data_IF_211731739024
#
_entry.id   IF_211731739024
#
_cell.length_a   1.000
_cell.length_b   1.000
_cell.length_c   1.000
_cell.angle_alpha   90.00
_cell.angle_beta   90.00
_cell.angle_gamma   90.00
#
_symmetry.space_group_name_H-M   'P 1'
#
loop_
_entity.id
_entity.type
_entity.pdbx_description
1 polymer ?
#
# COMPACT_ATOMS: atom_id res chain seq x y z
N UNK A 1 -43.75 48.51 33.54
CA UNK A 1 -43.06 48.39 34.70
C UNK A 1 -43.39 47.08 35.27
N UNK A 2 -42.39 46.34 35.12
CA UNK A 2 -42.36 45.05 35.21
C UNK A 2 -41.69 44.76 37.15
N UNK A 3 -42.35 45.09 38.12
CA UNK A 3 -41.98 44.68 39.43
C UNK A 3 -41.50 42.64 39.33
N UNK A 4 -40.12 42.31 39.14
CA UNK A 4 -39.71 41.74 39.37
C UNK A 4 -38.58 41.57 40.83
N UNK A 5 -39.34 40.81 41.77
CA UNK A 5 -38.91 40.45 43.14
C UNK A 5 -37.68 39.84 42.37
N UNK A 6 -36.43 40.60 43.35
CA UNK A 6 -34.84 39.54 43.11
C UNK A 6 -35.54 38.66 44.58
N UNK A 7 -34.72 37.56 44.35
CA UNK A 7 -34.62 37.01 45.85
C UNK A 7 -33.51 36.08 45.95
N UNK A 8 -32.40 36.77 46.81
CA UNK A 8 -31.27 35.79 46.83
C UNK A 8 -31.24 34.46 47.30
N UNK A 9 -31.49 33.46 47.10
CA UNK A 9 -31.34 32.17 47.66
C UNK A 9 -30.21 31.23 47.51
N UNK A 10 -29.64 30.85 48.71
CA UNK A 10 -28.69 30.68 48.61
C UNK A 10 -28.65 28.89 48.44
N UNK A 11 -27.71 28.35 47.28
CA UNK A 11 -27.68 26.85 47.05
C UNK A 11 -28.28 25.96 47.85
N UNK A 12 -29.79 25.31 48.07
CA UNK A 12 -29.61 24.86 49.16
C UNK A 12 -29.15 22.98 49.16
N UNK A 13 -28.66 22.90 47.88
CA UNK A 13 -27.97 21.68 47.92
C UNK A 13 -28.70 20.51 47.33
N UNK A 14 -30.03 20.63 46.29
CA UNK A 14 -31.23 20.01 45.75
C UNK A 14 -30.40 20.16 44.40
N UNK A 15 -30.58 18.48 44.40
CA UNK A 15 -30.42 17.90 42.99
C UNK A 15 -31.07 18.41 41.30
N UNK A 16 -30.14 19.00 41.30
CA UNK A 16 -30.93 19.92 39.70
C UNK A 16 -30.68 19.11 38.56
N UNK A 17 -30.25 17.67 38.27
CA UNK A 17 -30.09 16.56 37.83
C UNK A 17 -31.49 15.88 37.16
N UNK A 18 -32.28 16.37 37.45
CA UNK A 18 -34.16 15.87 36.85
C UNK A 18 -34.75 17.26 36.11
N UNK A 19 -34.04 18.43 36.00
CA UNK A 19 -34.27 19.50 35.67
C UNK A 19 -33.86 19.86 33.91
N UNK A 20 -34.79 19.69 32.90
CA UNK A 20 -34.31 19.31 31.43
C UNK A 20 -34.19 20.76 30.46
N UNK A 21 -34.20 22.14 31.29
CA UNK A 21 -33.75 23.21 30.44
C UNK A 21 -33.61 24.12 31.52
N UNK A 22 -32.45 24.63 30.77
CA UNK A 22 -32.11 26.32 31.42
C UNK A 22 -32.40 27.58 30.66
N UNK A 23 -32.98 28.62 30.66
CA UNK A 23 -33.71 29.67 30.05
C UNK A 23 -32.59 31.04 30.40
N UNK A 24 -31.98 30.89 29.46
CA UNK A 24 -30.32 32.36 29.60
C UNK A 24 -30.93 33.56 29.39
N UNK A 25 -32.04 33.68 28.54
CA UNK A 25 -32.33 35.00 28.65
C UNK A 25 -34.01 35.10 28.85
N UNK A 26 -34.19 36.76 29.00
CA UNK A 26 -35.80 37.04 29.39
C UNK A 26 -36.78 36.76 28.22
N UNK A 27 -36.20 36.73 26.70
CA UNK A 27 -36.66 36.19 25.12
C UNK A 27 -37.03 34.88 25.65
N UNK A 28 -36.51 33.98 26.21
CA UNK A 28 -36.96 32.48 26.21
C UNK A 28 -37.46 32.52 27.17
N UNK A 29 -37.93 33.32 27.91
CA UNK A 29 -38.68 32.62 29.47
C UNK A 29 -40.19 33.41 29.07
N UNK A 30 -40.02 34.43 28.34
CA UNK A 30 -41.28 34.99 28.14
C UNK A 30 -42.12 34.08 27.16
N UNK A 31 -41.47 33.38 26.15
CA UNK A 31 -41.69 32.61 25.26
C UNK A 31 -42.43 31.06 26.42
N UNK A 32 -41.84 30.68 27.16
CA UNK A 32 -42.07 29.36 27.75
C UNK A 32 -42.66 29.43 29.14
N UNK A 33 -43.11 30.92 29.90
CA UNK A 33 -43.44 30.70 30.96
C UNK A 33 -44.75 30.41 31.60
N UNK A 34 -45.67 30.62 30.36
CA UNK A 34 -46.83 29.76 30.18
C UNK A 34 -46.97 28.17 30.23
N UNK A 35 -46.07 27.24 29.92
CA UNK A 35 -45.54 26.03 29.73
C UNK A 35 -45.50 25.05 30.85
N UNK A 36 -44.69 26.28 32.25
CA UNK A 36 -43.89 25.28 33.20
C UNK A 36 -45.07 25.40 34.33
N UNK A 37 -44.90 24.50 34.93
CA UNK A 37 -45.73 24.48 36.50
C UNK A 37 -44.89 25.27 37.83
N UNK A 38 -44.13 25.17 37.74
CA UNK A 38 -43.06 26.34 37.97
C UNK A 38 -41.61 27.03 37.85
N UNK A 39 -41.13 28.16 38.32
CA UNK A 39 -40.54 29.00 37.69
C UNK A 39 -39.41 29.17 39.06
N UNK A 40 -38.24 28.85 39.05
CA UNK A 40 -37.05 29.48 39.71
C UNK A 40 -36.14 30.53 38.75
N UNK A 41 -36.17 32.13 38.94
CA UNK A 41 -35.08 33.08 39.19
C UNK A 41 -33.46 32.68 39.44
N UNK A 42 -32.51 32.50 38.78
CA UNK A 42 -31.87 32.28 39.98
C UNK A 42 -30.16 33.35 39.19
N UNK A 43 -30.82 34.38 39.89
CA UNK A 43 -29.35 35.43 39.50
C UNK A 43 -28.27 34.97 40.36
N UNK A 44 -27.36 34.46 39.83
CA UNK A 44 -26.02 34.08 40.08
C UNK A 44 -25.07 35.23 39.73
N UNK A 45 -24.28 35.41 39.92
CA UNK A 45 -22.71 36.19 39.48
C UNK A 45 -21.98 35.20 39.59
N UNK A 46 -22.19 34.27 38.99
CA UNK A 46 -21.27 33.27 38.73
C UNK A 46 -20.73 33.02 37.44
N UNK A 47 -19.53 32.87 37.08
CA UNK A 47 -18.98 32.94 35.31
C UNK A 47 -19.49 31.66 35.05
N UNK A 48 -20.31 31.53 33.62
CA UNK A 48 -20.68 30.72 32.82
C UNK A 48 -20.61 29.03 32.99
N UNK A 49 -22.09 28.62 33.65
CA UNK A 49 -21.30 27.22 34.08
C UNK A 49 -20.50 26.21 33.21
N UNK A 50 -20.42 26.62 31.39
CA UNK A 50 -19.34 25.94 31.60
C UNK A 50 -18.81 26.81 30.15
N UNK A 51 -17.56 26.86 30.44
CA UNK A 51 -16.20 28.05 29.76
C UNK A 51 -15.74 27.24 28.05
N UNK A 52 -16.10 26.42 28.31
CA UNK A 52 -15.94 25.38 27.44
C UNK A 52 -16.87 24.50 26.64
N UNK A 53 -17.96 25.19 26.60
CA UNK A 53 -19.37 25.03 25.09
C UNK A 53 -19.95 26.34 25.39
N UNK A 54 -19.49 26.88 23.79
CA UNK A 54 -20.31 28.17 23.48
C UNK A 54 -21.29 27.58 22.11
N UNK A 55 -22.41 28.26 22.53
CA UNK A 55 -23.45 28.31 21.19
C UNK A 55 -23.55 29.53 20.42
N UNK A 56 -23.23 29.69 19.22
CA UNK A 56 -23.64 30.41 18.77
C UNK A 56 -25.30 30.99 18.14
N UNK A 57 -25.87 31.90 18.86
CA UNK A 57 -27.13 32.37 18.85
C UNK A 57 -27.88 32.11 17.80
N UNK A 58 -27.01 32.83 16.63
CA UNK A 58 -27.38 33.37 15.47
C UNK A 58 -27.54 32.18 14.31
N UNK A 59 -27.23 30.98 14.71
CA UNK A 59 -26.51 30.05 13.43
C UNK A 59 -26.77 28.71 14.27
N UNK A 60 -27.18 28.63 15.03
CA UNK A 60 -27.15 27.28 16.30
C UNK A 60 -25.84 26.37 16.15
N UNK A 61 -24.88 27.04 15.84
CA UNK A 61 -23.93 25.98 16.17
C UNK A 61 -23.36 25.92 17.32
N UNK A 62 -22.44 24.54 17.42
CA UNK A 62 -21.82 24.36 18.93
C UNK A 62 -20.34 24.09 18.59
N UNK A 63 -19.61 25.39 19.89
CA UNK A 63 -18.27 25.22 19.41
C UNK A 63 -17.80 24.37 21.03
N UNK A 64 -17.06 23.58 20.80
CA UNK A 64 -16.24 23.21 22.35
C UNK A 64 -14.68 23.36 22.27
N UNK A 65 -14.37 24.41 23.36
CA UNK A 65 -12.97 25.38 23.33
C UNK A 65 -12.71 26.69 22.46
N UNK A 66 -14.35 26.82 21.69
CA UNK A 66 -14.03 27.71 20.02
C UNK A 66 -15.40 28.46 20.57
N UNK A 67 -15.81 29.65 20.82
CA UNK A 67 -16.33 30.92 20.89
C UNK A 67 -17.18 31.05 19.65
N UNK A 68 -16.47 31.10 18.30
CA UNK A 68 -17.44 31.33 17.51
C UNK A 68 -16.85 30.19 16.11
N UNK A 69 -18.45 29.59 16.44
CA UNK A 69 -17.61 28.37 15.99
C UNK A 69 -18.65 28.27 13.93
N UNK A 70 -18.05 28.46 12.98
CA UNK A 70 -18.09 28.31 11.79
C UNK A 70 -19.15 26.98 11.50
N UNK A 71 -18.87 25.61 11.79
CA UNK A 71 -20.02 24.59 11.24
C UNK A 71 -20.73 24.18 12.12
N UNK A 72 -21.56 23.12 12.21
CA UNK A 72 -22.42 22.81 13.06
C UNK A 72 -21.73 22.33 14.74
N UNK A 73 -20.90 21.68 14.52
CA UNK A 73 -20.07 21.09 15.45
C UNK A 73 -18.31 21.69 15.28
N UNK A 74 -17.81 22.38 15.81
CA UNK A 74 -16.44 22.87 15.67
C UNK A 74 -16.07 22.45 17.25
N UNK A 75 -14.45 21.55 17.48
CA UNK A 75 -13.90 21.50 18.53
C UNK A 75 -12.10 21.83 18.27
N UNK A 76 -12.38 22.31 18.81
CA UNK A 76 -10.71 23.07 19.62
C UNK A 76 -9.70 22.32 20.15
N UNK A 77 -9.73 20.75 19.82
CA UNK A 77 -8.22 20.14 20.24
C UNK A 77 -8.67 18.53 19.80
N UNK A 78 -9.09 17.56 20.73
CA UNK A 78 -9.17 16.41 20.70
C UNK A 78 -11.06 16.00 20.45
N UNK A 79 -11.33 15.22 20.05
CA UNK A 79 -12.78 14.87 20.05
C UNK A 79 -12.60 13.17 19.99
N UNK A 80 -13.46 12.45 20.33
CA UNK A 80 -13.49 10.81 20.49
C UNK A 80 -15.22 10.60 20.43
N UNK A 81 -15.58 9.98 19.28
CA UNK A 81 -17.03 8.97 19.18
C UNK A 81 -16.97 7.77 19.47
N UNK A 82 -17.36 7.27 20.32
CA UNK A 82 -17.66 5.97 20.94
C UNK A 82 -16.65 5.25 22.44
N UNK A 83 -16.58 4.43 23.19
CA UNK A 83 -16.28 4.18 24.54
C UNK A 83 -15.07 3.05 23.62
N UNK A 84 -15.80 1.77 23.66
CA UNK A 84 -14.75 0.38 23.20
C UNK A 84 -14.41 0.29 21.93
N UNK A 85 -15.55 0.67 21.01
CA UNK A 85 -15.34 1.20 20.00
C UNK A 85 -14.91 2.19 19.24
N UNK A 86 -13.60 3.07 18.79
CA UNK A 86 -13.87 4.60 18.79
C UNK A 86 -14.11 4.99 17.44
N UNK A 87 -13.94 6.31 17.31
CA UNK A 87 -13.27 7.07 15.94
C UNK A 87 -12.63 8.71 17.09
N UNK A 88 -10.89 8.54 17.11
CA UNK A 88 -10.63 9.76 17.73
C UNK A 88 -10.21 10.69 16.62
N UNK A 89 -9.70 12.12 17.19
CA UNK A 89 -9.50 13.09 16.28
C UNK A 89 -8.35 13.31 17.36
N UNK A 90 -6.81 13.71 16.96
CA UNK A 90 -6.24 13.79 18.27
C UNK A 90 -5.54 15.22 18.32
N UNK A 91 -6.13 16.27 17.67
CA UNK A 91 -5.66 17.57 17.39
C UNK A 91 -4.53 17.86 16.10
N UNK A 92 -3.96 16.93 15.62
CA UNK A 92 -3.18 16.85 14.71
C UNK A 92 -2.87 16.00 13.64
N UNK A 93 -4.49 16.53 12.92
CA UNK A 93 -5.13 15.94 11.78
C UNK A 93 -5.61 14.31 11.80
N UNK A 94 -4.90 13.61 12.89
CA UNK A 94 -4.96 11.54 12.62
C UNK A 94 -6.00 11.91 13.23
N UNK A 95 -6.79 10.77 12.52
CA UNK A 95 -7.88 9.68 12.49
C UNK A 95 -7.63 8.48 12.85
N UNK A 96 -8.23 7.67 14.00
CA UNK A 96 -7.57 6.94 14.43
C UNK A 96 -9.31 5.87 15.05
N UNK A 97 -9.23 4.74 14.30
CA UNK A 97 -10.49 3.66 14.53
C UNK A 97 -9.97 2.70 15.54
N UNK A 98 -10.46 2.35 16.48
CA UNK A 98 -10.66 1.53 17.29
C UNK A 98 -11.65 0.50 17.40
N UNK A 99 -11.64 -0.94 17.41
CA UNK A 99 -12.78 -1.82 17.20
C UNK A 99 -12.19 -3.21 18.20
N UNK A 100 -12.64 -3.73 19.39
CA UNK A 100 -12.06 -4.74 19.80
C UNK A 100 -12.64 -5.69 18.98
N UNK A 101 -11.90 -7.02 19.08
CA UNK A 101 -12.11 -8.26 18.31
C UNK A 101 -13.58 -8.40 17.55
N UNK A 102 -13.46 -8.06 16.10
CA UNK A 102 -14.89 -9.16 15.71
C UNK A 102 -14.27 -10.08 14.86
N UNK A 103 -15.27 -11.42 14.70
CA UNK A 103 -14.94 -12.49 13.86
C UNK A 103 -15.36 -11.90 12.63
N UNK A 104 -15.49 -13.06 11.18
CA UNK A 104 -15.54 -12.70 9.87
C UNK A 104 -16.58 -11.46 9.85
N UNK A 105 -16.26 -10.67 9.16
CA UNK A 105 -16.60 -9.07 9.05
C UNK A 105 -16.59 -7.66 9.80
N UNK A 106 -15.84 -7.43 9.82
CA UNK A 106 -15.40 -5.94 10.47
C UNK A 106 -14.72 -5.11 9.23
N UNK A 107 -15.37 -4.17 8.36
CA UNK A 107 -15.02 -3.95 7.25
C UNK A 107 -13.53 -2.74 7.31
N UNK A 108 -12.73 -3.06 6.07
CA UNK A 108 -11.49 -1.99 6.17
C UNK A 108 -11.70 -1.39 5.00
N UNK A 109 -13.09 -1.03 4.22
CA UNK A 109 -13.63 0.19 3.55
C UNK A 109 -13.59 1.33 3.98
N UNK A 110 -12.59 2.47 3.40
CA UNK A 110 -12.51 3.63 3.52
C UNK A 110 -13.32 3.80 2.12
N UNK A 111 -13.85 5.56 2.14
CA UNK A 111 -14.58 5.60 0.74
C UNK A 111 -13.50 6.14 -0.28
N UNK A 112 -13.53 5.74 -1.90
CA UNK A 112 -13.21 6.41 -2.95
C UNK A 112 -13.64 7.30 -3.43
N UNK A 113 -12.52 8.48 -4.15
CA UNK A 113 -12.97 9.42 -4.86
C UNK A 113 -12.30 9.40 -6.24
N UNK A 114 -11.33 9.84 -6.46
CA UNK A 114 -10.03 10.30 -5.67
C UNK A 114 -9.82 11.37 -4.60
N UNK A 115 -10.43 11.81 -3.53
CA UNK A 115 -10.31 10.81 -2.41
C UNK A 115 -10.34 9.24 -2.38
N UNK A 116 -9.28 8.25 -2.22
CA UNK A 116 -8.84 7.13 -2.55
C UNK A 116 -9.30 6.23 -1.16
N UNK A 117 -9.91 5.13 -1.41
CA UNK A 117 -10.36 3.74 -0.84
C UNK A 117 -9.28 2.40 -0.64
N UNK A 118 -8.61 2.60 0.51
CA UNK A 118 -7.81 1.11 0.66
C UNK A 118 -8.12 0.00 1.54
N UNK A 119 -8.20 -1.18 1.20
CA UNK A 119 -8.72 -2.45 1.45
C UNK A 119 -8.37 -3.44 1.97
N UNK A 120 -9.17 -3.71 2.78
CA UNK A 120 -8.86 -5.54 3.71
C UNK A 120 -10.32 -5.87 3.25
N UNK A 121 -10.61 -6.61 2.37
CA UNK A 121 -12.16 -7.33 2.75
C UNK A 121 -12.31 -8.61 2.43
N UNK A 122 -12.83 -9.43 3.81
CA UNK A 122 -12.31 -10.89 4.18
C UNK A 122 -12.98 -11.97 2.73
N UNK A 123 -12.69 -12.04 2.40
CA UNK A 123 -12.47 -12.77 1.16
C UNK A 123 -13.71 -13.12 0.16
N UNK A 124 -14.24 -11.70 -0.23
CA UNK A 124 -15.78 -11.45 -0.98
C UNK A 124 -15.18 -11.24 -2.62
N UNK A 125 -14.04 -10.75 -3.09
CA UNK A 125 -13.60 -11.07 -3.94
C UNK A 125 -12.34 -11.94 -4.94
N UNK A 126 -12.01 -13.06 -6.06
CA UNK A 126 -10.87 -13.12 -6.71
C UNK A 126 -10.09 -11.80 -7.21
N UNK A 127 -9.02 -11.79 -6.66
CA UNK A 127 -8.46 -10.61 -7.40
C UNK A 127 -8.21 -9.22 -7.16
N UNK A 128 -9.03 -8.87 -5.89
CA UNK A 128 -8.49 -7.75 -5.42
C UNK A 128 -7.47 -7.41 -4.13
N UNK A 129 -6.96 -5.96 -4.27
CA UNK A 129 -5.22 -5.88 -3.92
C UNK A 129 -5.92 -5.78 -2.22
N UNK A 130 -4.99 -6.17 -1.47
CA UNK A 130 -4.84 -6.68 -0.33
C UNK A 130 -3.78 -6.21 0.15
N UNK A 131 -3.85 -4.89 0.73
CA UNK A 131 -3.15 -3.85 1.31
C UNK A 131 -2.51 -4.26 3.04
N UNK A 132 -1.99 -4.96 2.93
CA UNK A 132 -1.05 -5.61 4.40
C UNK A 132 -0.42 -5.93 4.32
N UNK A 133 0.39 -7.11 5.02
CA UNK A 133 1.97 -7.26 4.65
C UNK A 133 2.37 -7.72 3.91
N UNK A 134 1.49 -8.08 2.68
CA UNK A 134 2.25 -9.14 1.46
C UNK A 134 2.26 -7.44 0.37
N UNK A 135 2.02 -6.26 0.56
CA UNK A 135 2.68 -5.13 -0.39
C UNK A 135 2.94 -3.57 0.17
N UNK A 136 4.48 -3.59 0.17
CA UNK A 136 4.64 -2.42 0.99
C UNK A 136 5.04 -1.64 -0.27
N UNK A 137 4.72 -0.33 -0.35
CA UNK A 137 5.88 0.57 -1.44
C UNK A 137 6.30 1.54 -0.17
N UNK A 138 7.65 1.84 -0.56
CA UNK A 138 8.09 2.68 0.65
C UNK A 138 9.66 3.68 -0.45
N UNK A 139 8.99 5.02 -0.42
CA UNK A 139 10.19 5.91 -1.46
C UNK A 139 9.95 4.58 -2.84
N UNK A 140 11.48 4.31 -3.55
CA UNK A 140 11.57 3.83 -4.77
C UNK A 140 11.68 2.33 -4.65
N UNK A 141 11.23 1.43 -3.50
CA UNK A 141 11.10 0.51 -3.12
C UNK A 141 9.51 -0.11 -3.63
N UNK A 142 9.45 -1.23 -3.71
CA UNK A 142 8.58 -2.30 -3.32
C UNK A 142 8.93 -3.83 -3.14
N UNK A 143 7.80 -4.21 -1.84
CA UNK A 143 8.20 -5.42 -1.56
C UNK A 143 6.45 -6.14 -1.75
N UNK A 144 6.62 -7.31 -2.41
CA UNK A 144 5.49 -7.99 -2.62
C UNK A 144 5.69 -9.19 -2.27
N UNK A 145 4.72 -9.61 -0.97
CA UNK A 145 4.86 -11.28 -0.78
C UNK A 145 3.93 -11.61 -1.28
N UNK A 146 3.80 -12.71 -2.31
CA UNK A 146 2.99 -13.42 -3.04
C UNK A 146 3.69 -13.45 -4.90
N UNK A 147 2.41 -13.67 -5.57
CA UNK A 147 3.01 -14.10 -7.17
C UNK A 147 2.08 -11.85 -7.17
N UNK A 148 3.26 -11.92 -8.27
CA UNK A 148 3.01 -10.89 -9.56
C UNK A 148 2.43 -10.87 -10.94
N UNK A 149 1.11 -10.84 -11.10
CA UNK A 149 0.72 -11.10 -12.40
C UNK A 149 0.53 -9.97 -13.22
N UNK A 150 1.26 -9.56 -14.77
CA UNK A 150 1.28 -8.33 -14.80
C UNK A 150 0.99 -8.50 -16.18
N UNK A 151 0.51 -7.91 -16.96
CA UNK A 151 0.40 -7.86 -18.55
C UNK A 151 1.48 -7.52 -19.46
N UNK A 152 2.72 -6.85 -18.76
CA UNK A 152 4.05 -6.14 -18.86
C UNK A 152 4.53 -5.79 -18.09
N UNK A 153 6.02 -6.67 -17.68
CA UNK A 153 6.67 -5.90 -17.38
C UNK A 153 8.72 -5.10 -17.90
N UNK A 154 8.13 -4.32 -17.90
CA UNK A 154 9.43 -3.60 -18.19
C UNK A 154 10.91 -3.24 -16.88
N UNK A 155 11.59 -3.81 -16.97
CA UNK A 155 12.43 -3.82 -16.12
C UNK A 155 13.96 -2.82 -16.63
N UNK A 156 14.21 -2.32 -16.28
CA UNK A 156 15.52 -1.04 -16.73
C UNK A 156 16.48 -1.28 -15.98
N UNK A 157 16.78 -2.54 -16.05
CA UNK A 157 18.05 -2.39 -15.79
C UNK A 157 19.29 -2.04 -16.82
N UNK A 158 20.70 -1.46 -16.25
CA UNK A 158 21.44 -0.85 -17.26
C UNK A 158 22.74 -1.38 -16.68
N UNK A 159 23.79 -2.63 -17.67
CA UNK A 159 23.58 -2.58 -18.98
C UNK A 159 22.87 -4.10 -19.53
N UNK A 160 23.15 -4.05 -20.34
CA UNK A 160 23.09 -4.95 -22.11
C UNK A 160 23.61 -6.26 -21.69
N UNK A 161 23.35 -7.30 -23.06
CA UNK A 161 24.55 -8.28 -22.44
C UNK A 161 25.15 -8.32 -23.90
N UNK A 162 25.16 -7.05 -24.72
CA UNK A 162 25.22 -7.17 -25.95
C UNK A 162 27.22 -7.59 -26.50
N UNK A 163 27.93 -7.58 -25.66
CA UNK A 163 29.19 -7.94 -25.17
C UNK A 163 29.87 -8.55 -25.89
N UNK A 164 29.04 -10.20 -25.93
CA UNK A 164 29.48 -11.42 -26.38
C UNK A 164 29.62 -11.00 -28.18
N UNK A 165 29.15 -10.38 -28.62
CA UNK A 165 29.81 -10.17 -30.14
C UNK A 165 30.98 -9.26 -30.23
N UNK A 166 31.25 -8.99 -29.46
CA UNK A 166 32.83 -7.69 -29.42
C UNK A 166 34.54 -8.95 -30.12
N UNK A 167 34.71 -8.04 -31.03
CA UNK A 167 35.92 -8.80 -31.45
C UNK A 167 37.17 -9.46 -30.48
N UNK A 168 36.92 -9.03 -28.98
CA UNK A 168 37.59 -9.19 -28.23
C UNK A 168 37.07 -10.27 -27.04
N UNK A 169 35.66 -10.83 -27.12
CA UNK A 169 35.18 -11.55 -26.79
C UNK A 169 35.96 -13.12 -26.29
N UNK A 170 36.25 -13.55 -25.18
CA UNK A 170 36.63 -14.64 -24.83
C UNK A 170 35.87 -15.33 -24.61
N UNK A 171 35.34 -15.96 -25.99
CA UNK A 171 34.61 -17.17 -25.98
C UNK A 171 35.20 -18.04 -25.05
N UNK A 172 34.43 -19.15 -24.16
CA UNK A 172 35.03 -19.67 -23.18
C UNK A 172 35.18 -21.22 -24.26
N UNK A 173 36.02 -21.88 -24.05
CA UNK A 173 36.08 -23.52 -24.75
C UNK A 173 35.24 -24.60 -24.15
N UNK A 174 34.45 -24.71 -25.08
CA UNK A 174 33.57 -26.30 -24.40
C UNK A 174 33.83 -27.33 -23.84
N UNK A 175 35.14 -27.41 -23.70
CA UNK A 175 35.72 -28.67 -22.65
C UNK A 175 35.89 -27.78 -21.28
N UNK A 176 35.97 -26.77 -21.30
CA UNK A 176 36.00 -25.88 -19.65
C UNK A 176 34.71 -25.59 -19.01
N UNK A 177 33.60 -25.63 -20.29
CA UNK A 177 32.25 -25.50 -19.93
C UNK A 177 31.43 -27.18 -19.52
N UNK A 178 32.15 -28.01 -20.28
CA UNK A 178 32.36 -29.25 -19.81
C UNK A 178 32.19 -29.60 -18.50
N UNK A 179 33.66 -29.71 -18.19
CA UNK A 179 34.14 -29.90 -16.80
C UNK A 179 33.40 -29.07 -15.59
N UNK A 180 33.09 -27.63 -15.92
CA UNK A 180 32.13 -26.87 -15.13
C UNK A 180 31.38 -27.47 -15.08
N UNK A 181 30.48 -27.55 -15.77
CA UNK A 181 29.28 -28.61 -15.38
C UNK A 181 29.13 -29.85 -14.73
N UNK A 182 30.47 -30.52 -14.87
CA UNK A 182 30.47 -31.94 -14.60
C UNK A 182 31.21 -31.52 -12.99
N UNK A 183 31.64 -30.70 -12.28
CA UNK A 183 32.13 -30.11 -10.99
C UNK A 183 31.04 -29.61 -10.36
N UNK A 184 30.18 -28.81 -10.64
CA UNK A 184 29.71 -27.73 -10.57
C UNK A 184 28.35 -27.93 -10.85
N UNK A 185 27.75 -28.69 -11.54
CA UNK A 185 26.39 -29.21 -12.11
C UNK A 185 25.12 -27.73 -12.35
N UNK A 186 25.72 -26.73 -12.44
CA UNK A 186 25.34 -25.34 -13.14
C UNK A 186 26.06 -25.33 -14.38
N UNK A 187 25.75 -23.96 -15.51
CA UNK A 187 26.76 -23.19 -16.14
C UNK A 187 27.22 -22.26 -15.48
N UNK A 188 28.41 -21.96 -15.90
CA UNK A 188 29.40 -21.08 -15.32
C UNK A 188 28.49 -19.44 -15.40
N UNK A 189 28.98 -18.83 -14.27
CA UNK A 189 28.30 -17.45 -14.33
C UNK A 189 26.81 -17.15 -13.71
N UNK A 190 26.20 -18.52 -13.96
CA UNK A 190 24.81 -18.66 -13.39
C UNK A 190 24.91 -19.43 -12.49
N UNK A 191 24.06 -18.67 -11.25
CA UNK A 191 24.30 -19.01 -9.79
C UNK A 191 23.60 -20.65 -9.80
N UNK A 192 23.90 -21.46 -8.87
CA UNK A 192 23.56 -22.58 -8.59
C UNK A 192 22.17 -22.84 -8.02
N UNK A 193 21.40 -24.12 -8.48
CA UNK A 193 19.98 -24.21 -7.78
C UNK A 193 19.66 -23.71 -6.36
N UNK A 194 20.84 -24.26 -5.49
CA UNK A 194 20.70 -23.88 -4.08
C UNK A 194 21.49 -22.38 -3.52
N UNK A 195 22.14 -21.91 -4.15
CA UNK A 195 21.91 -20.55 -4.09
C UNK A 195 20.71 -19.66 -4.40
N UNK A 196 20.02 -19.84 -5.99
CA UNK A 196 18.70 -18.84 -5.75
C UNK A 196 17.77 -19.52 -5.00
N UNK A 197 17.59 -21.00 -4.30
CA UNK A 197 16.81 -21.06 -3.34
C UNK A 197 16.87 -20.52 -1.95
N UNK A 198 17.93 -20.25 -1.60
CA UNK A 198 18.40 -19.39 -0.51
C UNK A 198 18.36 -17.82 -0.55
N UNK A 199 19.31 -17.47 -1.64
CA UNK A 199 19.19 -15.79 -1.68
C UNK A 199 18.19 -15.50 -2.84
N UNK A 200 17.12 -16.18 -3.35
CA UNK A 200 15.89 -15.65 -4.47
C UNK A 200 17.19 -15.58 -6.00
N UNK A 201 16.03 -15.27 -6.96
CA UNK A 201 16.91 -14.28 -8.21
C UNK A 201 16.79 -13.07 -8.32
N UNK A 202 17.55 -12.52 -8.70
CA UNK A 202 17.20 -10.99 -9.84
C UNK A 202 16.68 -11.33 -11.12
N UNK A 203 15.44 -11.08 -11.63
CA UNK A 203 14.89 -11.32 -12.69
C UNK A 203 15.78 -10.94 -13.69
N UNK A 204 15.54 -9.29 -13.66
CA UNK A 204 16.44 -8.44 -14.57
C UNK A 204 18.37 -8.96 -15.10
N UNK A 205 19.02 -9.56 -13.96
CA UNK A 205 20.42 -9.98 -13.89
C UNK A 205 20.34 -11.09 -14.38
N UNK A 206 19.85 -12.16 -14.06
CA UNK A 206 19.12 -13.28 -14.75
C UNK A 206 18.52 -13.48 -16.06
N UNK A 207 18.22 -12.77 -16.95
CA UNK A 207 17.70 -12.43 -18.22
C UNK A 207 18.71 -11.97 -18.77
N UNK A 208 19.52 -10.99 -18.30
CA UNK A 208 20.73 -10.56 -18.77
C UNK A 208 22.37 -11.87 -19.02
N UNK A 209 22.32 -12.56 -18.05
CA UNK A 209 22.94 -13.54 -17.96
C UNK A 209 22.28 -15.17 -18.61
N UNK A 210 21.40 -15.21 -19.00
CA UNK A 210 20.67 -15.96 -19.95
C UNK A 210 20.83 -16.00 -21.49
N UNK A 211 20.68 -14.24 -21.58
CA UNK A 211 20.83 -13.54 -23.46
C UNK A 211 22.47 -13.74 -23.36
N UNK A 212 23.31 -13.66 -22.82
CA UNK A 212 24.71 -14.08 -23.00
C UNK A 212 25.42 -15.16 -23.24
N UNK A 213 24.03 -16.41 -22.89
CA UNK A 213 24.38 -18.00 -22.74
C UNK A 213 23.89 -18.23 -23.83
N UNK A 214 22.98 -17.58 -24.54
CA UNK A 214 22.00 -17.86 -25.51
C UNK A 214 23.16 -17.05 -26.94
N UNK A 215 23.56 -15.82 -26.45
CA UNK A 215 24.52 -15.52 -27.57
C UNK A 215 26.16 -16.70 -27.44
N UNK A 216 26.33 -16.82 -26.53
CA UNK A 216 27.85 -17.82 -26.55
C UNK A 216 27.43 -19.39 -27.66
N UNK A 217 26.30 -19.55 -27.10
CA UNK A 217 25.35 -21.31 -27.71
C UNK A 217 25.17 -20.67 -29.49
N UNK A 218 24.94 -19.53 -29.77
CA UNK A 218 24.73 -19.02 -31.25
C UNK A 218 26.06 -19.04 -31.91
N UNK A 219 27.31 -18.73 -31.37
CA UNK A 219 28.69 -18.27 -31.74
C UNK A 219 28.99 -20.08 -31.85
N UNK A 220 28.95 -20.69 -30.99
CA UNK A 220 29.34 -22.02 -30.93
C UNK A 220 28.79 -22.83 -32.54
N UNK A 221 27.35 -22.57 -32.41
CA UNK A 221 26.34 -23.17 -33.24
C UNK A 221 27.22 -22.91 -34.87
N UNK A 222 27.28 -21.23 -35.33
CA UNK A 222 27.95 -21.14 -36.27
C UNK A 222 29.06 -21.60 -36.26
N UNK A 223 29.89 -21.86 -35.45
CA UNK A 223 31.25 -22.61 -35.77
C UNK A 223 30.80 -24.20 -36.24
N UNK A 224 30.16 -24.58 -35.47
CA UNK A 224 29.67 -26.12 -35.54
C UNK A 224 29.00 -26.18 -37.22
N UNK A 225 28.37 -25.32 -37.14
CA UNK A 225 28.25 -25.26 -38.91
C UNK A 225 28.95 -25.01 -40.15
N UNK A 226 30.15 -24.64 -39.76
CA UNK A 226 31.00 -23.85 -40.19
C UNK A 226 32.18 -25.47 -40.60
N UNK A 227 32.40 -26.17 -39.51
CA UNK A 227 32.77 -27.51 -39.12
C UNK A 227 31.82 -28.70 -39.74
N UNK A 228 30.85 -28.86 -40.04
CA UNK A 228 29.76 -29.43 -40.96
C UNK A 228 30.13 -29.60 -42.21
N UNK A 229 29.52 -28.48 -42.72
CA UNK A 229 30.23 -27.90 -44.32
C UNK A 229 31.44 -28.30 -44.94
N UNK A 230 32.14 -28.20 -44.11
CA UNK A 230 33.85 -28.44 -44.26
C UNK A 230 33.85 -29.65 -44.43
N UNK A 231 33.62 -30.36 -43.52
CA UNK A 231 33.42 -31.97 -43.50
C UNK A 231 32.42 -32.66 -44.51
N UNK A 232 31.43 -31.74 -45.01
CA UNK A 232 30.98 -32.68 -46.22
C UNK A 232 31.47 -32.35 -47.37
N UNK A 233 31.84 -31.25 -47.47
CA UNK A 233 33.25 -30.55 -48.42
C UNK A 233 34.25 -31.80 -48.92
N UNK A 234 34.56 -32.19 -48.02
CA UNK A 234 35.48 -33.07 -47.78
C UNK A 234 35.22 -34.35 -48.25
N UNK A 235 34.32 -35.04 -47.89
CA UNK A 235 33.49 -36.19 -47.79
C UNK A 235 33.16 -36.26 -49.25
N UNK A 236 32.45 -35.43 -50.04
CA UNK A 236 32.13 -35.15 -51.22
C UNK A 236 33.28 -34.81 -51.86
N UNK A 237 34.47 -34.88 -51.94
CA UNK A 237 35.71 -34.83 -52.24
C UNK A 237 36.35 -36.44 -52.58
N UNK A 238 36.16 -37.12 -50.97
CA UNK A 238 36.47 -38.40 -50.80
C UNK A 238 35.69 -39.41 -52.31
N UNK A 239 34.13 -38.88 -51.85
CA UNK A 239 33.52 -39.79 -52.42
C UNK A 239 33.98 -39.83 -54.34
N UNK A 240 34.16 -38.57 -54.85
CA UNK A 240 34.50 -38.06 -56.27
C UNK A 240 35.85 -39.41 -56.24
N UNK A 241 36.79 -39.18 -55.50
CA UNK A 241 38.33 -39.84 -55.66
C UNK A 241 37.69 -41.78 -55.98
N UNK A 242 36.71 -41.97 -54.91
CA UNK A 242 36.67 -43.31 -54.41
C UNK A 242 36.08 -43.95 -55.78
N UNK A 243 34.99 -43.16 -57.03
CA UNK A 243 34.63 -43.49 -57.72
C UNK A 243 35.38 -43.45 -58.68
N UNK A 244 36.40 -42.65 -59.32
CA UNK A 244 37.70 -42.54 -59.72
C UNK A 244 38.49 -43.66 -59.84
N UNK A 245 38.99 -44.75 -58.94
CA UNK A 245 39.75 -45.02 -58.34
C UNK A 245 39.05 -46.61 -58.65
N UNK A 246 37.69 -46.38 -58.55
CA UNK A 246 36.97 -47.75 -58.98
C UNK A 246 36.63 -47.79 -60.23
N UNK A 247 36.46 -46.27 -61.34
CA UNK A 247 36.58 -46.66 -62.61
C UNK A 247 37.60 -47.28 -63.47
N UNK A 248 38.56 -46.52 -62.84
CA UNK A 248 40.25 -47.34 -63.11
C UNK A 248 40.27 -48.84 -62.91
N UNK A 249 39.85 -49.22 -62.06
CA UNK A 249 39.93 -50.65 -61.98
C UNK A 249 38.86 -52.24 -63.08
N UNK A 250 38.06 -51.15 -63.68
CA UNK A 250 37.51 -52.27 -64.64
C UNK A 250 38.26 -52.22 -65.87
#
# INVERSE_FOLDING_TARGET
MVKGNSFDQPFDGSEFTTYSSFLTSQAQFDQFKSTGTQWWIICSAMPAFNSRISGNQNNQNVGVGIENPLYNLDVKGTFRVGYSGYLTYNGAADLLFNYPLRGSGGRAMVHDDGNVLALNYGNDFTGGTRLGTSLLVKGNNALLQGKFEAKEIKVTLTPTADFVFDENYGLPKLEDVEKHIKEKKHLPEIASAKEMEKEGVNVGEFQIKLLQKIEELTLYTIEQNKQLKKLQENNDKLIKEVYELKSNRK
#
